data_IF_159374955558
#
_entry.id   IF_159374955558
#
_cell.length_a   1.000
_cell.length_b   1.000
_cell.length_c   1.000
_cell.angle_alpha   90.00
_cell.angle_beta   90.00
_cell.angle_gamma   90.00
#
_symmetry.space_group_name_H-M   'P 1'
#
loop_
_entity.id
_entity.type
_entity.pdbx_description
1 polymer ?
#
# COMPACT_ATOMS: atom_id res chain seq x y z
N UNK A 1 -18.29 8.48 -4.47
CA UNK A 1 -16.97 7.74 -4.61
C UNK A 1 -17.34 6.35 -5.70
N UNK A 2 -16.94 6.15 -6.72
CA UNK A 2 -17.00 5.01 -6.84
C UNK A 2 -15.07 4.17 -7.18
N UNK A 3 -15.15 3.15 -7.02
CA UNK A 3 -13.66 2.52 -6.79
C UNK A 3 -13.60 0.77 -7.00
N UNK A 4 -12.46 0.90 -7.92
CA UNK A 4 -12.04 -0.48 -8.61
C UNK A 4 -11.03 -1.21 -8.16
N UNK A 5 -11.01 -2.24 -7.32
CA UNK A 5 -9.87 -2.92 -6.60
C UNK A 5 -9.48 -4.27 -7.42
N UNK A 6 -8.55 -4.12 -7.91
CA UNK A 6 -8.04 -5.17 -8.82
C UNK A 6 -9.10 -5.82 -9.66
N UNK A 7 -9.67 -4.76 -10.78
CA UNK A 7 -10.45 -5.17 -11.40
C UNK A 7 -12.23 -5.56 -11.17
N UNK A 8 -12.48 -5.32 -9.79
CA UNK A 8 -13.85 -5.58 -9.31
C UNK A 8 -14.31 -4.01 -8.40
N UNK A 9 -15.67 -4.01 -9.21
CA UNK A 9 -16.20 -2.29 -8.75
C UNK A 9 -16.59 -2.59 -6.92
N UNK A 10 -16.40 -1.87 -6.14
CA UNK A 10 -16.74 -2.11 -5.01
C UNK A 10 -18.39 -1.19 -5.05
N UNK A 11 -19.01 -1.28 -3.91
CA UNK A 11 -20.49 -0.53 -4.04
C UNK A 11 -20.09 0.54 -3.62
N UNK A 12 -20.61 1.53 -4.83
CA UNK A 12 -20.56 3.53 -4.43
C UNK A 12 -20.45 3.62 -3.27
N UNK A 13 -19.73 4.86 -2.48
CA UNK A 13 -19.77 5.49 -1.04
C UNK A 13 -20.61 6.98 -1.59
N UNK A 14 -21.85 7.23 -0.77
CA UNK A 14 -22.08 8.62 -1.00
C UNK A 14 -21.92 9.01 0.14
N UNK A 15 -21.05 10.66 -0.05
CA UNK A 15 -20.64 10.85 1.30
C UNK A 15 -21.99 11.76 2.23
N UNK A 16 -22.63 12.79 1.16
CA UNK A 16 -23.57 13.49 1.43
C UNK A 16 -24.80 13.35 0.83
N UNK A 17 -25.87 13.62 0.92
CA UNK A 17 -27.13 14.03 0.14
C UNK A 17 -27.95 15.15 0.35
N UNK A 18 -28.13 16.26 -0.40
CA UNK A 18 -28.26 17.55 -0.53
C UNK A 18 -27.27 18.86 0.14
N UNK A 19 -27.71 19.64 -0.07
CA UNK A 19 -26.90 20.96 0.49
C UNK A 19 -26.72 21.04 1.80
N UNK A 20 -27.74 21.08 2.56
CA UNK A 20 -27.83 21.08 4.21
C UNK A 20 -26.84 20.04 5.04
N UNK A 21 -26.59 19.14 4.51
CA UNK A 21 -26.06 18.08 4.50
C UNK A 21 -24.53 17.65 4.85
N UNK A 22 -24.05 17.99 3.32
CA UNK A 22 -22.93 19.05 3.18
C UNK A 22 -22.44 20.13 3.94
N UNK A 23 -23.09 21.21 4.01
CA UNK A 23 -23.01 22.08 4.85
C UNK A 23 -22.28 22.24 6.06
N UNK A 24 -23.71 21.35 6.74
CA UNK A 24 -23.71 20.07 8.29
C UNK A 24 -21.90 20.25 8.08
N UNK A 25 -21.45 19.18 7.35
CA UNK A 25 -20.46 18.88 7.28
C UNK A 25 -19.24 19.51 7.48
N UNK A 26 -19.40 20.63 6.58
CA UNK A 26 -18.59 21.83 6.54
C UNK A 26 -18.48 22.34 7.61
N UNK A 27 -19.20 22.91 8.12
CA UNK A 27 -19.47 23.63 9.55
C UNK A 27 -19.17 22.90 10.66
N UNK A 28 -19.15 21.80 10.63
CA UNK A 28 -18.68 20.89 11.76
C UNK A 28 -17.42 20.46 12.09
N UNK A 29 -16.64 20.65 10.39
CA UNK A 29 -14.95 20.56 10.59
C UNK A 29 -15.20 18.53 10.15
N UNK A 30 -16.24 18.01 9.76
CA UNK A 30 -15.89 16.37 10.20
C UNK A 30 -15.24 16.07 9.47
N UNK A 31 -14.63 16.99 8.36
CA UNK A 31 -13.68 15.85 7.55
C UNK A 31 -12.15 16.52 7.66
N UNK A 32 -12.12 17.54 8.25
CA UNK A 32 -10.58 17.62 9.03
C UNK A 32 -9.40 17.08 9.47
N UNK A 33 -10.00 16.18 10.49
CA UNK A 33 -9.38 14.88 10.63
C UNK A 33 -9.56 13.84 9.89
N UNK A 34 -8.09 13.27 9.67
CA UNK A 34 -8.18 11.89 8.90
C UNK A 34 -9.13 10.61 8.93
N UNK A 35 -9.68 10.50 8.45
CA UNK A 35 -10.90 9.49 8.52
C UNK A 35 -10.32 8.48 7.55
N UNK A 36 -10.84 7.64 7.53
CA UNK A 36 -10.25 5.91 6.60
C UNK A 36 -11.41 5.56 6.01
N UNK A 37 -11.13 5.53 4.61
CA UNK A 37 -12.11 5.72 3.54
C UNK A 37 -12.44 3.85 3.31
N UNK A 38 -10.94 3.29 2.89
CA UNK A 38 -11.26 1.99 3.00
C UNK A 38 -10.29 1.07 3.66
N UNK A 39 -10.01 0.08 4.27
CA UNK A 39 -9.53 -0.80 4.89
C UNK A 39 -9.68 -1.91 4.34
N UNK A 40 -8.56 -3.00 4.40
CA UNK A 40 -8.87 -4.98 3.95
C UNK A 40 -7.10 -5.07 3.75
N UNK A 41 -7.39 -6.30 4.07
CA UNK A 41 -6.31 -7.12 3.42
C UNK A 41 -7.13 -8.06 2.43
N UNK A 42 -6.20 -8.44 1.58
CA UNK A 42 -6.64 -9.36 0.43
C UNK A 42 -5.44 -10.23 0.18
N UNK A 43 -6.17 -11.41 -0.25
CA UNK A 43 -5.21 -12.03 -0.43
C UNK A 43 -5.20 -12.64 -2.21
N UNK A 44 -3.83 -12.23 -2.28
CA UNK A 44 -3.35 -12.02 -4.09
C UNK A 44 -2.88 -13.12 -4.47
N UNK A 45 -2.45 -14.03 -3.84
CA UNK A 45 -1.83 -15.32 -4.40
C UNK A 45 -1.58 -16.18 -3.29
N UNK A 46 -2.38 -17.46 -3.39
CA UNK A 46 -2.84 -18.76 -2.76
C UNK A 46 -2.22 -20.13 -3.90
N UNK A 47 -1.05 -20.14 -3.93
CA UNK A 47 -0.57 -21.43 -4.69
C UNK A 47 -0.52 -22.54 -3.54
N UNK A 48 -0.39 -23.68 -3.42
CA UNK A 48 -0.39 -24.81 -2.89
C UNK A 48 -0.17 -26.30 -3.93
N UNK A 49 1.10 -26.74 -3.61
CA UNK A 49 1.65 -28.05 -4.59
C UNK A 49 1.95 -28.86 -4.28
N UNK A 50 2.28 -30.28 -4.67
CA UNK A 50 2.97 -31.31 -4.41
C UNK A 50 3.57 -31.43 -5.25
N UNK A 51 4.89 -31.71 -5.49
CA UNK A 51 6.17 -32.45 -6.64
C UNK A 51 6.26 -33.60 -5.94
N UNK A 52 6.00 -34.46 -6.79
CA UNK A 52 6.92 -35.96 -6.72
C UNK A 52 8.62 -35.89 -7.39
N UNK A 53 9.14 -35.87 -6.95
CA UNK A 53 10.57 -35.69 -7.33
C UNK A 53 10.99 -37.20 -8.09
N UNK A 54 11.97 -37.33 -8.90
CA UNK A 54 12.22 -38.48 -9.28
C UNK A 54 13.27 -39.26 -8.60
N UNK A 55 13.15 -39.12 -7.31
CA UNK A 55 13.83 -39.96 -6.15
C UNK A 55 12.89 -40.37 -5.70
N UNK A 56 11.44 -40.55 -5.75
CA UNK A 56 10.62 -40.53 -4.61
C UNK A 56 10.04 -39.39 -3.56
N UNK A 57 10.76 -38.91 -3.34
CA UNK A 57 10.66 -37.73 -2.71
C UNK A 57 9.32 -36.61 -2.40
N UNK A 58 8.67 -36.12 -1.85
CA UNK A 58 7.76 -35.28 -2.44
C UNK A 58 7.96 -33.98 -1.97
N UNK A 59 7.89 -33.21 -2.56
CA UNK A 59 8.38 -31.48 -2.09
C UNK A 59 6.66 -31.02 -2.06
N UNK A 60 6.83 -30.30 -1.19
CA UNK A 60 5.59 -29.05 -0.57
C UNK A 60 6.46 -28.17 -1.13
N UNK A 61 5.01 -26.82 -1.83
CA UNK A 61 5.49 -25.63 -2.36
C UNK A 61 4.33 -25.11 -1.89
N UNK A 62 4.49 -24.11 -1.20
CA UNK A 62 3.34 -22.86 -0.77
C UNK A 62 3.74 -21.80 -0.97
N UNK A 63 2.93 -21.16 -1.59
CA UNK A 63 3.22 -19.74 -1.97
C UNK A 63 2.10 -18.30 -1.77
N UNK A 64 2.18 -17.72 -0.95
CA UNK A 64 0.98 -16.69 -0.56
C UNK A 64 1.58 -15.30 -0.33
N UNK A 65 0.63 -14.39 -1.35
CA UNK A 65 0.86 -13.47 -1.58
C UNK A 65 -0.33 -12.49 -0.68
N UNK A 66 -0.07 -11.59 0.10
CA UNK A 66 -0.85 -10.57 0.74
C UNK A 66 -0.95 -9.09 0.54
N UNK A 67 -1.76 -8.42 0.49
CA UNK A 67 -1.45 -7.10 0.27
C UNK A 67 -2.37 -6.66 1.22
N UNK A 68 -2.48 -5.37 1.89
CA UNK A 68 -3.10 -4.80 3.02
C UNK A 68 -2.87 -3.09 1.90
N UNK A 69 -4.15 -2.77 1.98
CA UNK A 69 -4.89 -1.21 2.18
C UNK A 69 -5.43 -0.28 2.75
N UNK A 70 -4.91 0.73 3.23
CA UNK A 70 -5.98 1.94 4.03
C UNK A 70 -5.47 2.69 3.47
N UNK A 71 -6.55 3.68 2.62
CA UNK A 71 -7.55 4.71 2.26
C UNK A 71 -7.71 5.57 3.05
N UNK A 72 -6.96 6.67 3.76
CA UNK A 72 -7.66 7.76 4.35
C UNK A 72 -7.56 8.84 3.68
N UNK A 73 -8.64 10.14 4.26
CA UNK A 73 -8.96 11.04 3.64
C UNK A 73 -9.17 12.38 4.96
N UNK A 74 -8.71 13.56 4.35
CA UNK A 74 -9.23 14.58 5.46
C UNK A 74 -8.77 16.03 4.51
N UNK A 75 -9.76 16.88 4.75
CA UNK A 75 -10.17 18.14 3.60
C UNK A 75 -10.44 19.22 4.63
N UNK A 76 -9.83 19.85 4.76
CA UNK A 76 -9.57 21.49 5.02
C UNK A 76 -10.43 22.55 4.10
N UNK A 77 -10.99 23.25 4.67
CA UNK A 77 -12.18 24.02 3.89
C UNK A 77 -12.21 25.33 4.54
N UNK A 78 -11.61 27.09 4.28
CA UNK A 78 -12.11 27.73 4.91
C UNK A 78 -12.68 29.04 3.81
N UNK A 79 -13.63 28.88 3.98
CA UNK A 79 -14.96 30.32 3.40
C UNK A 79 -14.06 31.44 3.58
N UNK A 80 -13.66 31.66 4.74
CA UNK A 80 -13.24 33.05 4.93
C UNK A 80 -11.89 33.18 4.36
N UNK A 81 -10.51 32.27 4.21
CA UNK A 81 -9.39 32.74 3.50
C UNK A 81 -9.60 32.37 2.05
N UNK A 82 -10.50 31.84 1.95
CA UNK A 82 -10.96 31.07 0.33
C UNK A 82 -9.83 30.11 -0.22
N UNK A 83 -9.67 29.10 0.98
CA UNK A 83 -9.28 27.94 -0.08
C UNK A 83 -9.58 26.72 0.31
N UNK A 84 -8.84 25.45 -0.09
CA UNK A 84 -9.16 24.45 0.19
C UNK A 84 -8.31 23.37 0.65
N UNK A 85 -7.53 22.47 1.76
CA UNK A 85 -6.42 21.81 1.39
C UNK A 85 -6.66 20.23 1.40
N UNK A 86 -6.65 19.40 0.67
CA UNK A 86 -7.37 18.13 1.19
C UNK A 86 -6.33 17.31 0.92
N UNK A 87 -5.85 16.06 1.45
CA UNK A 87 -4.96 15.03 1.64
C UNK A 87 -5.68 13.56 1.80
N UNK A 88 -5.47 12.64 0.31
CA UNK A 88 -5.50 11.57 0.41
C UNK A 88 -4.67 10.95 0.58
N UNK A 89 -4.51 10.04 1.66
CA UNK A 89 -3.58 8.50 1.71
C UNK A 89 -3.49 7.41 1.72
N UNK A 90 -2.83 7.24 0.80
CA UNK A 90 -3.49 5.39 -0.03
C UNK A 90 -2.06 4.72 1.23
N UNK A 91 -2.13 4.25 1.77
CA UNK A 91 -0.65 3.49 2.14
C UNK A 91 -1.28 2.15 2.05
N UNK A 92 -0.35 1.00 1.52
CA UNK A 92 -0.10 -0.30 1.01
C UNK A 92 1.10 -0.98 1.71
N UNK A 93 0.60 -2.24 2.61
CA UNK A 93 1.87 -3.23 2.72
C UNK A 93 1.55 -4.18 1.56
N UNK A 94 2.48 -4.94 1.08
CA UNK A 94 2.57 -6.54 0.44
C UNK A 94 3.44 -7.12 1.30
N UNK A 95 3.14 -7.96 1.10
CA UNK A 95 4.04 -9.21 1.68
C UNK A 95 3.92 -10.88 1.00
N UNK A 96 4.83 -11.48 0.52
CA UNK A 96 4.89 -12.22 -0.53
C UNK A 96 5.80 -13.54 0.22
N UNK A 97 5.08 -14.60 0.43
CA UNK A 97 5.60 -16.00 1.32
C UNK A 97 5.35 -16.85 0.63
N UNK A 98 7.21 -17.52 0.52
CA UNK A 98 7.03 -18.76 -0.20
C UNK A 98 7.61 -19.43 1.00
N UNK A 99 7.40 -21.33 0.73
CA UNK A 99 8.18 -22.51 1.60
C UNK A 99 7.78 -23.44 0.49
N UNK A 100 9.25 -24.06 0.82
CA UNK A 100 9.58 -24.97 0.49
C UNK A 100 9.82 -26.17 1.09
N UNK A 101 8.78 -27.66 1.94
CA UNK A 101 9.23 -28.54 2.57
C UNK A 101 9.08 -30.01 1.95
N UNK A 102 10.70 -30.23 2.10
CA UNK A 102 10.98 -31.59 1.84
C UNK A 102 11.04 -32.63 2.92
N UNK A 103 10.08 -33.40 3.49
CA UNK A 103 10.28 -33.90 4.70
C UNK A 103 10.45 -35.73 4.22
N UNK A 104 11.35 -36.40 4.74
CA UNK A 104 11.82 -38.11 4.44
C UNK A 104 12.21 -38.97 5.52
N UNK A 105 12.19 -39.59 5.88
CA UNK A 105 12.66 -40.66 7.51
C UNK A 105 14.49 -40.17 7.51
N UNK A 106 14.88 -40.04 6.52
CA UNK A 106 16.43 -40.11 6.52
C UNK A 106 16.72 -38.67 6.74
N UNK A 107 16.05 -37.26 5.77
CA UNK A 107 16.22 -35.79 6.41
C UNK A 107 15.39 -35.33 6.20
N UNK A 108 15.00 -33.85 6.51
CA UNK A 108 14.11 -32.91 6.78
C UNK A 108 14.98 -31.89 6.00
N UNK A 109 13.95 -30.91 5.09
CA UNK A 109 14.42 -29.64 4.82
C UNK A 109 13.61 -28.90 4.46
N UNK A 110 13.72 -27.23 4.83
CA UNK A 110 12.71 -26.42 4.81
C UNK A 110 13.37 -25.33 4.85
N UNK A 111 12.67 -24.44 3.75
CA UNK A 111 13.18 -23.06 3.06
C UNK A 111 12.04 -22.18 3.29
N UNK A 112 11.90 -21.43 3.89
CA UNK A 112 11.23 -20.16 3.71
C UNK A 112 11.39 -18.48 3.14
N UNK A 113 10.84 -18.12 2.37
CA UNK A 113 11.39 -16.58 1.68
C UNK A 113 10.02 -16.18 2.28
N UNK A 114 10.32 -14.94 2.97
CA UNK A 114 9.62 -13.92 3.38
C UNK A 114 9.89 -12.19 2.43
N UNK A 115 9.10 -12.04 1.52
CA UNK A 115 9.57 -10.33 1.09
C UNK A 115 8.31 -9.66 1.37
N UNK A 116 8.67 -8.54 2.22
CA UNK A 116 7.55 -7.41 2.55
C UNK A 116 8.12 -6.21 2.18
N UNK A 117 7.39 -5.31 2.20
CA UNK A 117 7.43 -3.69 1.71
C UNK A 117 6.42 -2.72 1.83
N UNK A 118 6.21 -1.96 2.91
CA UNK A 118 5.47 -0.78 3.02
C UNK A 118 5.92 0.60 1.98
N UNK A 119 4.58 0.80 1.61
CA UNK A 119 4.42 2.26 1.06
C UNK A 119 3.10 3.05 1.12
N UNK A 120 3.59 4.25 0.57
CA UNK A 120 2.08 5.06 0.40
C UNK A 120 2.08 6.18 -0.40
N UNK A 121 0.97 6.10 -0.80
CA UNK A 121 0.84 7.22 -1.75
C UNK A 121 -0.12 8.43 -1.00
N UNK A 122 0.47 9.63 -1.46
CA UNK A 122 -0.39 11.12 -0.83
C UNK A 122 -0.26 11.92 -1.90
N UNK A 123 -1.94 11.99 -1.88
CA UNK A 123 -2.03 12.63 -3.20
C UNK A 123 -2.90 13.98 -2.46
N UNK A 124 -2.40 15.32 -2.42
CA UNK A 124 -2.33 16.65 -1.39
C UNK A 124 -2.99 17.12 -3.31
N UNK A 125 -4.66 18.24 -2.97
CA UNK A 125 -4.63 18.93 -3.31
C UNK A 125 -4.99 20.36 -2.54
N UNK A 126 -4.46 21.39 -3.20
CA UNK A 126 -4.49 22.80 -2.87
C UNK A 126 -5.50 23.68 -4.14
N UNK A 127 -6.61 24.53 -3.31
CA UNK A 127 -7.17 24.92 -4.27
C UNK A 127 -7.27 26.56 -3.40
N UNK A 128 -6.91 27.42 -4.33
CA UNK A 128 -7.53 28.98 -4.31
C UNK A 128 -8.26 29.41 -4.84
N UNK A 129 -10.00 29.45 -4.56
CA UNK A 129 -10.50 30.23 -5.13
C UNK A 129 -10.74 31.76 -4.90
N UNK A 130 -9.75 32.33 -4.70
CA UNK A 130 -9.90 34.01 -4.18
C UNK A 130 -10.51 34.78 -5.76
N UNK A 131 -9.53 34.27 -6.49
CA UNK A 131 -9.65 35.13 -7.71
C UNK A 131 -10.13 34.34 -8.83
N UNK A 132 -10.61 34.46 -9.84
CA UNK A 132 -11.08 33.89 -10.95
C UNK A 132 -9.57 33.78 -12.15
N UNK A 133 -9.36 33.15 -12.86
CA UNK A 133 -9.15 31.95 -12.93
C UNK A 133 -8.82 31.02 -11.71
N UNK A 134 -9.50 30.12 -10.79
CA UNK A 134 -9.39 28.84 -9.56
C UNK A 134 -7.93 28.27 -10.11
N UNK A 135 -6.93 28.76 -8.88
CA UNK A 135 -5.81 28.47 -9.15
C UNK A 135 -5.88 27.13 -8.10
N UNK A 136 -5.36 26.00 -8.80
CA UNK A 136 -6.29 24.25 -8.49
C UNK A 136 -3.55 23.40 -8.39
N UNK A 137 -3.60 23.36 -7.10
CA UNK A 137 -2.17 22.71 -7.32
C UNK A 137 -2.83 20.90 -6.89
N UNK A 138 -2.29 20.18 -7.81
CA UNK A 138 -2.39 18.75 -7.40
C UNK A 138 -1.00 17.96 -7.35
N UNK A 139 -0.46 17.42 -6.62
CA UNK A 139 0.82 16.98 -6.30
C UNK A 139 0.36 15.11 -5.65
N UNK A 140 1.17 14.24 -6.38
CA UNK A 140 1.24 12.83 -6.23
C UNK A 140 2.56 12.45 -5.35
N UNK A 141 2.70 12.08 -4.90
CA UNK A 141 4.31 11.81 -4.02
C UNK A 141 3.95 10.12 -3.47
N UNK A 142 5.20 9.85 -3.79
CA UNK A 142 5.33 8.53 -2.83
C UNK A 142 6.96 8.29 -2.16
N UNK A 143 6.65 8.09 -0.81
CA UNK A 143 8.20 8.06 -0.47
C UNK A 143 8.86 6.97 -0.77
N UNK A 144 9.91 7.03 -0.09
CA UNK A 144 11.03 6.11 -0.57
C UNK A 144 10.76 4.60 0.32
N UNK A 145 10.47 3.34 -0.42
CA UNK A 145 10.48 2.12 0.08
C UNK A 145 11.15 1.19 0.70
N UNK A 146 11.45 0.50 1.64
CA UNK A 146 12.50 -0.40 2.15
C UNK A 146 12.11 -1.71 1.32
N UNK A 147 12.24 -2.48 0.72
CA UNK A 147 12.36 -3.97 0.28
C UNK A 147 12.30 -4.83 1.28
N UNK A 148 12.16 -5.78 2.07
CA UNK A 148 13.16 -6.82 2.94
C UNK A 148 12.95 -7.99 2.29
N UNK A 149 14.17 -8.67 2.75
CA UNK A 149 14.06 -9.84 2.21
C UNK A 149 14.48 -10.79 2.83
N UNK A 150 13.39 -11.99 3.68
CA UNK A 150 14.33 -12.70 4.78
C UNK A 150 14.13 -14.46 4.11
N UNK A 151 15.25 -14.99 4.05
CA UNK A 151 15.94 -16.09 3.59
C UNK A 151 15.90 -16.68 5.01
N UNK A 152 15.37 -18.14 5.48
CA UNK A 152 15.59 -19.02 6.62
C UNK A 152 15.43 -20.28 6.18
N UNK A 153 16.17 -20.98 6.18
CA UNK A 153 16.95 -22.83 5.54
C UNK A 153 16.65 -23.26 6.89
N UNK A 154 16.38 -24.38 7.01
CA UNK A 154 16.18 -24.91 8.09
C UNK A 154 16.42 -26.77 8.00
N UNK A 155 17.52 -27.36 8.08
CA UNK A 155 18.20 -28.75 7.54
C UNK A 155 18.13 -29.83 8.76
N UNK A 156 17.24 -30.88 8.84
CA UNK A 156 17.91 -32.17 10.13
C UNK A 156 18.18 -33.01 9.45
N UNK A 157 18.62 -34.05 10.11
CA UNK A 157 18.96 -35.05 9.64
C UNK A 157 18.51 -36.13 10.74
N UNK A 158 17.92 -37.47 10.74
CA UNK A 158 17.10 -38.19 11.60
C UNK A 158 18.53 -38.99 12.16
N UNK A 159 18.51 -38.69 13.55
CA UNK A 159 19.64 -39.92 14.30
C UNK A 159 20.74 -38.96 14.46
N UNK A 160 20.89 -37.84 13.95
CA UNK A 160 22.15 -36.96 13.83
C UNK A 160 21.41 -35.80 14.60
N UNK A 161 22.45 -35.21 15.38
CA UNK A 161 22.51 -33.76 16.47
C UNK A 161 22.65 -32.54 15.18
N UNK A 162 22.58 -33.15 14.39
CA UNK A 162 22.73 -32.20 12.82
C UNK A 162 21.86 -31.14 12.57
N UNK A 163 21.23 -30.17 13.06
CA UNK A 163 20.47 -29.02 13.26
C UNK A 163 21.37 -27.70 12.57
N UNK A 164 20.82 -27.86 10.91
CA UNK A 164 21.62 -26.33 10.51
C UNK A 164 20.57 -25.09 10.14
N UNK A 165 20.73 -24.24 10.76
CA UNK A 165 19.71 -23.11 11.11
C UNK A 165 20.28 -21.83 10.48
N UNK A 166 20.09 -21.74 9.37
CA UNK A 166 20.38 -20.07 8.26
C UNK A 166 19.20 -19.25 7.75
N UNK A 167 19.65 -17.85 8.87
CA UNK A 167 18.92 -16.71 8.15
C UNK A 167 19.74 -15.58 7.40
N UNK A 168 19.53 -15.52 6.45
CA UNK A 168 20.03 -14.37 5.43
C UNK A 168 19.18 -13.05 5.13
N UNK A 169 19.43 -11.85 5.88
CA UNK A 169 18.63 -10.93 5.61
C UNK A 169 19.45 -10.06 4.79
N UNK A 170 18.36 -9.45 3.66
CA UNK A 170 18.52 -8.44 2.86
C UNK A 170 17.68 -7.23 2.49
N UNK A 171 18.33 -5.77 2.81
CA UNK A 171 17.06 -4.80 2.53
C UNK A 171 17.65 -4.11 1.18
N UNK A 172 16.57 -3.83 0.21
CA UNK A 172 16.77 -3.06 -0.70
C UNK A 172 15.98 -1.56 -0.55
N UNK A 173 16.56 -0.54 -0.96
CA UNK A 173 15.63 0.68 -0.43
C UNK A 173 15.38 1.07 -1.86
N UNK A 174 14.14 1.41 -2.33
CA UNK A 174 13.42 2.42 -3.61
C UNK A 174 13.48 3.47 -3.06
N UNK A 175 13.65 4.70 -3.78
CA UNK A 175 13.95 6.23 -3.30
C UNK A 175 12.60 6.83 -4.24
N UNK A 176 12.06 7.46 -3.46
CA UNK A 176 11.03 8.19 -3.09
C UNK A 176 10.79 9.05 -4.47
N UNK A 177 9.83 9.18 -5.30
CA UNK A 177 9.40 10.32 -6.73
C UNK A 177 8.07 10.74 -6.46
N UNK A 178 7.93 11.95 -6.85
CA UNK A 178 7.04 12.63 -7.25
C UNK A 178 6.39 12.66 -8.68
N UNK A 179 5.21 12.10 -8.92
CA UNK A 179 4.24 12.15 -10.17
C UNK A 179 3.94 13.47 -11.02
N UNK A 180 4.99 14.04 -12.00
CA UNK A 180 4.42 15.04 -12.91
C UNK A 180 2.90 14.97 -13.39
N UNK A 181 1.91 15.66 -13.18
CA UNK A 181 0.73 15.83 -13.31
C UNK A 181 0.99 16.80 -15.22
N UNK A 182 -0.18 17.25 -15.71
CA UNK A 182 -0.24 18.24 -16.99
C UNK A 182 0.76 19.61 -16.62
N UNK A 183 0.66 19.80 -17.56
CA UNK A 183 1.83 21.48 -17.79
C UNK A 183 1.42 22.69 -17.03
N UNK A 184 -0.17 22.57 -17.02
CA UNK A 184 -0.56 23.62 -16.44
C UNK A 184 -1.16 23.43 -14.54
N UNK A 185 -1.14 21.99 -14.43
CA UNK A 185 -0.87 21.84 -12.88
C UNK A 185 0.01 22.33 -12.50
N UNK A 186 1.34 21.93 -12.89
CA UNK A 186 2.87 22.80 -13.17
C UNK A 186 3.17 23.76 -12.76
N UNK A 187 2.12 24.40 -13.86
CA UNK A 187 1.72 26.50 -13.60
C UNK A 187 1.78 26.90 -12.33
N UNK A 188 0.51 25.74 -11.78
CA UNK A 188 -0.11 26.46 -10.68
C UNK A 188 0.52 26.25 -9.82
N UNK A 189 0.50 24.99 -9.03
CA UNK A 189 1.63 24.54 -8.31
C UNK A 189 2.74 25.57 -8.43
N UNK A 190 3.56 26.23 -9.27
CA UNK A 190 4.72 27.33 -9.30
C UNK A 190 4.40 28.18 -8.69
N UNK A 191 3.03 28.81 -9.12
CA UNK A 191 2.49 29.81 -8.33
C UNK A 191 2.24 29.78 -6.20
N UNK A 192 1.66 28.80 -6.54
CA UNK A 192 1.33 28.62 -5.32
C UNK A 192 1.84 28.10 -3.78
N UNK A 193 3.29 27.54 -4.25
CA UNK A 193 4.11 26.95 -3.76
C UNK A 193 5.23 27.78 -3.70
N UNK A 194 5.33 29.31 -4.54
CA UNK A 194 5.99 30.34 -4.52
C UNK A 194 6.12 31.01 -3.29
N UNK A 195 4.55 31.24 -2.66
CA UNK A 195 4.15 32.34 -2.08
C UNK A 195 4.25 31.68 -0.30
N UNK A 196 5.08 30.39 0.04
CA UNK A 196 5.00 29.59 1.19
C UNK A 196 6.62 29.76 1.53
#
# INVERSE_FOLDING_TARGET
>A
MRLSVLGYELRPYVFFVGTSEFMSHVWSGTASEPTPALQGNLLMMDHYQFVALLNGLVLELKLQGVISLDMTGSIQISLWNRNSHSVVRTSGAAVIQASASLNSDAASSHVQLNVAGDTHLEFVTDLDFYEKPYKMCIQMTQPGVVLRHNIRKYESVTGRKHLVRRLKRRSQNISGKSYAFHKKNCEYCSVLLADV
#
